data_IF_958311103528
#
_entry.id   IF_958311103528
#
_cell.length_a   1.000
_cell.length_b   1.000
_cell.length_c   1.000
_cell.angle_alpha   90.00
_cell.angle_beta   90.00
_cell.angle_gamma   90.00
#
_symmetry.space_group_name_H-M   'P 1'
#
loop_
_entity.id
_entity.type
_entity.pdbx_description
1 polymer ?
#
# COMPACT_ATOMS: atom_id res chain seq x y z
N UNK A 1 -31.61 -12.15 -26.46
CA UNK A 1 -31.20 -13.03 -25.59
C UNK A 1 -29.58 -12.99 -25.90
N UNK A 2 -29.07 -12.46 -24.81
CA UNK A 2 -28.24 -13.27 -24.04
C UNK A 2 -27.09 -13.92 -23.90
N UNK A 3 -25.73 -12.88 -23.79
CA UNK A 3 -24.87 -13.14 -23.34
C UNK A 3 -24.24 -12.41 -22.30
N UNK A 4 -25.02 -12.88 -21.22
CA UNK A 4 -24.57 -12.35 -19.72
C UNK A 4 -23.65 -13.16 -19.13
N UNK A 5 -22.41 -13.04 -19.38
CA UNK A 5 -21.34 -13.74 -19.29
C UNK A 5 -21.33 -14.06 -17.53
N UNK A 6 -21.82 -14.77 -17.12
CA UNK A 6 -21.21 -15.58 -15.39
C UNK A 6 -20.35 -14.24 -15.06
N UNK A 7 -20.96 -13.05 -14.17
CA UNK A 7 -19.93 -12.49 -13.15
C UNK A 7 -20.61 -12.86 -12.10
N UNK A 8 -20.92 -14.45 -11.89
CA UNK A 8 -21.39 -15.08 -10.51
C UNK A 8 -19.86 -14.83 -9.41
N UNK A 9 -20.46 -14.66 -8.13
CA UNK A 9 -19.72 -15.06 -7.43
C UNK A 9 -19.24 -16.44 -7.30
N UNK A 10 -17.86 -16.54 -7.18
CA UNK A 10 -17.64 -18.08 -7.23
C UNK A 10 -16.61 -18.64 -6.28
N UNK A 11 -16.27 -19.70 -5.86
CA UNK A 11 -15.51 -20.15 -4.62
C UNK A 11 -14.19 -20.29 -5.70
N UNK A 12 -13.06 -20.11 -4.96
CA UNK A 12 -11.44 -20.65 -5.31
C UNK A 12 -11.21 -21.45 -5.35
N UNK A 13 -10.23 -22.12 -5.42
CA UNK A 13 -9.57 -23.47 -5.21
C UNK A 13 -9.76 -24.08 -3.83
N UNK A 14 -9.46 -22.83 -3.30
CA UNK A 14 -9.49 -23.67 -1.98
C UNK A 14 -11.20 -22.91 -0.82
N UNK A 15 -11.79 -23.14 -1.38
CA UNK A 15 -13.28 -22.76 -1.53
C UNK A 15 -13.82 -21.74 -0.55
N UNK A 16 -12.82 -20.51 -1.15
CA UNK A 16 -13.39 -19.41 -0.14
C UNK A 16 -13.84 -18.39 -2.00
N UNK A 17 -14.62 -17.50 -0.98
CA UNK A 17 -15.82 -17.34 -2.05
C UNK A 17 -14.97 -15.73 -2.61
N UNK A 18 -15.28 -15.50 -3.94
CA UNK A 18 -14.57 -14.35 -4.78
C UNK A 18 -15.49 -13.28 -5.05
N UNK A 19 -15.61 -11.77 -4.74
CA UNK A 19 -16.98 -11.35 -4.59
C UNK A 19 -15.94 -10.36 -5.64
N UNK A 20 -16.25 -10.07 -7.18
CA UNK A 20 -16.04 -9.21 -8.53
C UNK A 20 -17.11 -8.63 -8.67
N UNK A 21 -18.58 -8.21 -8.30
CA UNK A 21 -19.50 -7.31 -8.49
C UNK A 21 -19.08 -6.45 -7.78
N UNK A 22 -18.71 -5.07 -7.83
CA UNK A 22 -18.84 -3.48 -7.50
C UNK A 22 -19.75 -3.59 -6.50
N UNK A 23 -21.10 -3.39 -6.56
CA UNK A 23 -22.10 -3.12 -5.74
C UNK A 23 -21.36 -4.61 -4.66
N UNK A 24 -21.47 -5.88 -4.51
CA UNK A 24 -20.84 -6.95 -3.69
C UNK A 24 -20.21 -6.46 -2.99
N UNK A 25 -18.95 -6.14 -3.37
CA UNK A 25 -17.75 -6.10 -2.88
C UNK A 25 -17.95 -4.41 -2.38
N UNK A 26 -18.98 -3.48 -2.51
CA UNK A 26 -19.04 -2.48 -1.84
C UNK A 26 -19.26 -2.96 -0.62
N UNK A 27 -20.87 -3.56 -1.01
CA UNK A 27 -21.54 -4.18 0.61
C UNK A 27 -20.66 -4.62 1.62
N UNK A 28 -20.07 -5.73 0.94
CA UNK A 28 -19.08 -6.88 1.88
C UNK A 28 -17.85 -5.49 2.67
N UNK A 29 -17.37 -4.79 1.93
CA UNK A 29 -16.09 -3.16 2.29
C UNK A 29 -17.03 -2.95 3.35
N UNK A 30 -17.95 -2.38 3.00
CA UNK A 30 -18.65 -1.38 4.35
C UNK A 30 -19.72 -1.72 5.64
N UNK A 31 -19.49 -3.16 5.56
CA UNK A 31 -19.99 -4.45 6.86
C UNK A 31 -18.84 -4.58 7.37
N UNK A 32 -18.06 -3.91 8.11
CA UNK A 32 -16.65 -4.87 8.45
C UNK A 32 -17.39 -5.34 9.98
N UNK A 33 -18.46 -5.52 10.86
CA UNK A 33 -19.42 -6.26 11.49
C UNK A 33 -19.65 -7.61 11.17
N UNK A 34 -19.59 -8.01 10.15
CA UNK A 34 -19.98 -8.87 9.63
C UNK A 34 -19.13 -9.59 8.61
N UNK A 35 -18.11 -8.84 8.06
CA UNK A 35 -16.68 -9.25 7.26
C UNK A 35 -15.50 -8.61 7.65
N UNK A 36 -14.94 -9.19 8.71
CA UNK A 36 -13.87 -8.66 9.60
C UNK A 36 -12.33 -8.71 8.63
N UNK A 37 -11.70 -7.63 9.01
CA UNK A 37 -10.31 -7.59 8.40
C UNK A 37 -8.86 -8.34 8.96
N UNK A 38 -9.56 -8.41 10.32
CA UNK A 38 -8.76 -9.93 11.16
C UNK A 38 -8.08 -11.18 9.90
N UNK A 39 -7.47 -11.20 8.89
CA UNK A 39 -7.72 -12.02 8.07
C UNK A 39 -6.26 -12.91 8.59
N UNK A 40 -4.90 -12.33 9.22
CA UNK A 40 -3.55 -12.08 9.22
C UNK A 40 -3.64 -13.22 10.85
N UNK A 41 -3.01 -14.00 11.08
CA UNK A 41 -2.43 -13.83 12.50
C UNK A 41 -1.56 -13.13 13.34
N UNK A 42 -1.03 -12.31 12.24
CA UNK A 42 0.18 -11.28 12.74
C UNK A 42 -0.38 -9.85 12.95
N UNK A 43 0.19 -9.11 13.85
CA UNK A 43 -0.47 -8.00 13.93
C UNK A 43 -0.24 -6.89 13.15
N UNK A 44 -1.65 -6.23 12.43
CA UNK A 44 -1.77 -5.25 11.84
C UNK A 44 -1.99 -3.84 11.54
N UNK A 45 -1.46 -3.20 12.50
CA UNK A 45 -2.28 -1.99 12.56
C UNK A 45 -2.36 -0.36 11.51
N UNK A 46 -2.85 -0.41 11.42
CA UNK A 46 -4.59 -0.80 11.98
C UNK A 46 -5.30 -1.57 11.04
N UNK A 47 -4.92 -2.06 9.67
CA UNK A 47 -5.63 -2.14 8.92
C UNK A 47 -6.27 -4.38 9.37
N UNK A 48 -5.96 -4.87 9.72
CA UNK A 48 -6.27 -6.35 10.76
C UNK A 48 -6.91 -5.71 11.76
N UNK A 49 -7.46 -4.85 12.12
CA UNK A 49 -8.33 -4.65 13.38
C UNK A 49 -9.58 -4.25 12.94
N UNK A 50 -10.47 -4.46 14.11
CA UNK A 50 -11.80 -4.03 13.93
C UNK A 50 -12.39 -3.47 14.78
N UNK A 51 -13.90 -2.71 14.69
CA UNK A 51 -14.74 -2.16 15.56
C UNK A 51 -13.96 -0.55 16.26
N UNK A 52 -13.67 -0.81 17.75
CA UNK A 52 -13.27 0.51 18.06
C UNK A 52 -11.76 0.20 18.10
N UNK A 53 -11.05 -1.01 18.32
CA UNK A 53 -9.62 -0.28 18.32
C UNK A 53 -9.20 0.14 16.89
N UNK A 54 -9.94 -0.66 15.79
CA UNK A 54 -9.36 -0.27 14.48
C UNK A 54 -9.79 1.17 14.25
N UNK A 55 -11.21 1.74 14.90
CA UNK A 55 -11.09 3.16 14.95
C UNK A 55 -10.24 4.07 15.90
N UNK A 56 -9.92 3.67 16.93
CA UNK A 56 -8.60 3.95 17.69
C UNK A 56 -7.69 4.66 17.15
N UNK A 57 -7.16 3.36 16.50
CA UNK A 57 -5.69 2.84 16.00
C UNK A 57 -5.72 3.99 14.79
N UNK A 58 -6.60 3.81 13.46
CA UNK A 58 -6.92 4.60 12.60
C UNK A 58 -6.99 6.39 13.13
N UNK A 59 -7.46 7.35 14.13
CA UNK A 59 -7.62 7.86 14.28
C UNK A 59 -6.36 8.93 14.68
N UNK A 60 -5.14 7.66 15.48
CA UNK A 60 -4.07 8.10 15.86
C UNK A 60 -3.22 7.61 14.40
N UNK A 61 -3.48 7.03 13.56
CA UNK A 61 -2.70 6.74 12.28
C UNK A 61 -2.96 8.32 11.77
N UNK A 62 -3.86 8.92 11.31
CA UNK A 62 -4.73 9.67 11.01
C UNK A 62 -3.48 11.22 11.08
N UNK A 63 -2.97 11.12 12.23
CA UNK A 63 -2.55 12.70 12.29
C UNK A 63 -1.19 12.60 12.33
N UNK A 64 -0.44 11.69 11.38
CA UNK A 64 0.72 11.47 10.93
C UNK A 64 0.73 12.28 9.27
N UNK A 65 -0.61 11.81 8.61
CA UNK A 65 -0.52 12.17 7.44
C UNK A 65 -1.69 13.37 7.33
N UNK A 66 -1.34 14.57 8.14
CA UNK A 66 -1.81 15.86 8.15
C UNK A 66 -1.73 16.55 6.91
N UNK A 67 -2.95 17.14 6.04
CA UNK A 67 -2.56 17.55 5.23
C UNK A 67 -1.46 19.02 4.94
N UNK A 68 -1.55 19.57 6.17
CA UNK A 68 -0.18 20.55 5.81
C UNK A 68 1.24 20.35 5.94
N UNK A 69 1.09 19.14 6.32
CA UNK A 69 3.10 18.75 6.99
C UNK A 69 2.60 17.82 5.24
N UNK A 70 1.76 17.15 4.78
CA UNK A 70 2.18 16.65 3.55
C UNK A 70 2.11 17.51 2.51
N UNK A 71 1.92 18.44 2.21
CA UNK A 71 1.56 19.71 1.49
C UNK A 71 3.31 20.27 1.36
N UNK A 72 3.91 20.54 2.78
CA UNK A 72 5.24 20.94 3.10
C UNK A 72 6.25 19.51 2.52
N UNK A 73 5.45 18.57 1.92
CA UNK A 73 6.88 17.87 1.98
C UNK A 73 6.68 17.64 0.03
N UNK A 74 5.89 17.73 -0.44
CA UNK A 74 5.21 18.20 -1.96
C UNK A 74 6.29 18.84 -2.84
N UNK A 75 6.95 19.79 -2.69
CA UNK A 75 8.28 20.48 -3.26
C UNK A 75 9.39 19.52 -3.12
N UNK A 76 9.63 18.74 -2.27
CA UNK A 76 10.87 17.50 -2.09
C UNK A 76 10.56 16.52 -2.71
N UNK A 77 9.02 15.84 -3.20
CA UNK A 77 9.07 14.66 -3.70
C UNK A 77 8.98 14.88 -5.25
N UNK A 78 8.50 16.17 -5.04
CA UNK A 78 8.60 16.63 -6.84
C UNK A 78 9.91 16.62 -7.04
N UNK A 79 10.86 17.39 -6.59
CA UNK A 79 12.40 17.51 -6.62
C UNK A 79 12.85 15.90 -6.84
N UNK A 80 12.52 14.90 -6.25
CA UNK A 80 13.11 13.70 -6.25
C UNK A 80 12.68 12.84 -7.68
N UNK A 81 11.30 13.00 -7.92
CA UNK A 81 10.71 12.55 -9.14
C UNK A 81 11.41 13.02 -10.58
N UNK A 82 11.78 14.23 -10.43
CA UNK A 82 12.51 15.34 -11.41
C UNK A 82 13.80 14.33 -11.87
N UNK A 83 14.53 14.45 -10.64
CA UNK A 83 15.99 13.97 -10.36
C UNK A 83 15.76 12.51 -11.07
N UNK A 84 14.88 11.71 -10.50
CA UNK A 84 14.92 10.12 -11.03
C UNK A 84 14.27 10.30 -12.74
N UNK A 85 13.69 11.30 -13.17
CA UNK A 85 13.53 11.25 -14.60
C UNK A 85 14.44 11.56 -15.42
N UNK A 86 15.16 12.54 -15.17
CA UNK A 86 16.73 12.95 -15.34
C UNK A 86 17.80 11.63 -15.82
N UNK A 87 17.78 10.69 -14.68
CA UNK A 87 18.63 9.71 -15.37
C UNK A 87 18.15 8.73 -16.53
N UNK A 88 16.93 8.96 -16.69
CA UNK A 88 16.60 7.87 -17.85
C UNK A 88 16.99 8.86 -19.46
N UNK A 89 17.23 10.01 -18.92
CA UNK A 89 18.01 10.32 -20.62
C UNK A 89 18.90 10.08 -21.60
N UNK A 90 19.28 8.54 -21.10
CA UNK A 90 20.28 7.88 -21.58
C UNK A 90 19.57 6.02 -22.38
N UNK A 91 19.20 5.56 -21.33
CA UNK A 91 18.63 4.26 -21.90
C UNK A 91 16.98 4.68 -23.38
N UNK A 92 17.41 3.26 -24.23
CA UNK A 92 15.95 3.60 -24.91
C UNK A 92 14.84 2.96 -24.59
N UNK A 93 14.90 1.94 -23.62
CA UNK A 93 13.91 1.61 -22.95
C UNK A 93 14.47 1.30 -21.30
N UNK A 94 13.40 1.22 -20.35
CA UNK A 94 14.11 1.27 -19.35
C UNK A 94 12.57 0.42 -18.24
N UNK A 95 12.63 0.33 -17.15
CA UNK A 95 11.67 -0.83 -16.84
C UNK A 95 10.98 0.38 -15.81
N UNK A 96 9.97 0.86 -16.32
CA UNK A 96 9.08 1.78 -15.32
C UNK A 96 8.56 1.53 -14.17
N UNK A 97 8.61 -0.01 -13.85
CA UNK A 97 8.00 -0.14 -12.07
C UNK A 97 9.49 -0.02 -11.01
N UNK A 98 10.47 -0.74 -11.77
CA UNK A 98 11.75 -0.91 -11.27
C UNK A 98 12.50 0.10 -11.55
N UNK A 99 13.34 0.68 -12.42
CA UNK A 99 13.76 1.99 -12.84
C UNK A 99 13.47 3.43 -12.18
N UNK A 100 11.95 3.16 -11.99
CA UNK A 100 11.79 4.66 -11.38
C UNK A 100 10.50 4.44 -10.82
N UNK A 101 9.40 3.67 -10.60
CA UNK A 101 8.27 3.55 -9.71
C UNK A 101 9.07 3.21 -8.04
N UNK A 102 9.80 1.99 -8.35
CA UNK A 102 10.11 1.47 -7.21
C UNK A 102 11.33 2.74 -6.19
N UNK A 103 11.94 2.98 -6.88
CA UNK A 103 13.18 3.81 -6.41
C UNK A 103 11.95 5.33 -6.15
N UNK A 104 11.26 5.86 -7.15
CA UNK A 104 10.44 6.75 -6.33
C UNK A 104 9.60 6.59 -5.12
N UNK A 105 8.95 5.14 -4.94
CA UNK A 105 8.21 4.84 -3.74
C UNK A 105 9.48 5.01 -2.62
N UNK A 106 10.64 3.98 -2.58
CA UNK A 106 11.45 3.85 -1.49
C UNK A 106 12.25 5.61 -1.33
N UNK A 107 12.51 6.29 -2.18
CA UNK A 107 13.15 7.82 -1.44
C UNK A 107 11.90 8.64 -1.24
N UNK A 108 10.40 8.67 -1.33
CA UNK A 108 9.56 8.97 -1.42
C UNK A 108 9.43 9.12 0.27
N UNK A 109 9.26 7.92 0.78
CA UNK A 109 8.63 7.09 1.94
C UNK A 109 9.67 7.40 3.22
N UNK A 110 11.06 7.03 2.31
CA UNK A 110 12.53 7.26 3.41
C UNK A 110 12.50 8.44 3.86
N UNK A 111 12.26 9.76 2.64
CA UNK A 111 12.14 10.97 3.32
C UNK A 111 11.05 11.01 4.15
N UNK A 112 9.75 11.23 3.36
CA UNK A 112 8.32 11.10 4.72
C UNK A 112 9.41 10.75 6.16
N UNK A 113 9.77 9.32 6.19
CA UNK A 113 9.78 8.75 7.85
C UNK A 113 10.97 9.04 7.97
N UNK A 114 12.15 10.37 7.59
CA UNK A 114 13.19 10.55 7.84
C UNK A 114 14.38 9.50 7.88
N UNK A 115 14.45 8.59 6.99
CA UNK A 115 15.22 6.91 6.94
C UNK A 115 16.39 7.74 6.12
N UNK A 116 17.25 7.12 6.49
CA UNK A 116 18.84 7.33 5.99
C UNK A 116 18.44 6.88 4.14
N UNK A 117 19.38 7.78 3.05
CA UNK A 117 20.10 7.16 2.15
C UNK A 117 20.21 6.16 1.55
N UNK A 118 21.00 5.34 3.48
CA UNK A 118 21.80 4.13 2.95
C UNK A 118 20.86 3.20 2.55
N UNK A 119 19.42 3.17 3.18
CA UNK A 119 18.68 2.25 3.14
C UNK A 119 18.24 1.96 1.34
N UNK A 120 18.20 2.64 0.76
CA UNK A 120 17.37 2.63 -0.61
C UNK A 120 17.44 1.49 -1.10
N UNK A 121 19.27 0.88 -1.27
CA UNK A 121 19.15 -0.11 -2.21
C UNK A 121 18.87 -1.14 -1.56
N UNK A 122 18.96 -1.43 -0.09
CA UNK A 122 18.35 -2.92 0.45
C UNK A 122 16.55 -2.32 0.64
N UNK A 123 16.04 -1.49 0.64
CA UNK A 123 14.67 -1.58 0.73
C UNK A 123 14.31 -2.09 -0.92
N UNK A 124 15.24 -1.81 -2.19
CA UNK A 124 14.67 -1.65 -3.43
C UNK A 124 14.89 -3.26 -3.43
N UNK A 125 15.90 -3.87 -3.18
CA UNK A 125 16.12 -5.57 -3.04
C UNK A 125 14.84 -5.66 -2.35
N UNK A 126 14.71 -5.51 -1.06
CA UNK A 126 13.45 -6.07 -0.42
C UNK A 126 12.26 -5.98 -1.19
N UNK A 127 12.03 -5.03 -2.05
CA UNK A 127 10.82 -4.47 -2.63
C UNK A 127 11.01 -5.82 -3.82
N UNK A 128 11.97 -5.82 -4.76
CA UNK A 128 12.02 -6.86 -5.72
C UNK A 128 11.66 -8.74 -5.23
N UNK A 129 12.38 -8.64 -3.92
CA UNK A 129 12.21 -10.36 -3.40
C UNK A 129 10.56 -10.59 -2.92
N UNK A 130 10.19 -9.03 -2.38
CA UNK A 130 8.94 -9.53 -1.80
C UNK A 130 7.40 -9.42 -2.73
N UNK A 131 8.38 -9.03 -4.07
CA UNK A 131 7.17 -9.06 -5.35
C UNK A 131 7.25 -10.23 -5.90
N UNK A 132 8.78 -10.84 -6.09
CA UNK A 132 9.32 -12.42 -6.48
C UNK A 132 8.61 -13.40 -5.31
N UNK A 133 8.50 -13.14 -4.08
CA UNK A 133 7.86 -13.69 -2.90
C UNK A 133 6.08 -14.12 -3.18
N UNK A 134 5.38 -12.80 -3.30
CA UNK A 134 4.43 -12.77 -3.56
C UNK A 134 3.64 -13.54 -4.70
N UNK A 135 4.59 -13.71 -5.73
CA UNK A 135 4.12 -14.62 -6.68
C UNK A 135 4.37 -15.99 -6.67
N UNK A 136 5.03 -15.76 -5.86
CA UNK A 136 5.55 -17.62 -5.23
C UNK A 136 4.58 -18.86 -4.88
N UNK A 137 4.22 -19.64 -4.60
CA UNK A 137 3.94 -20.62 -3.10
C UNK A 137 4.92 -21.49 -2.48
N UNK A 138 5.77 -20.55 -2.36
CA UNK A 138 7.03 -20.78 -1.78
C UNK A 138 6.84 -19.79 -0.45
N UNK A 139 6.17 -20.36 0.93
CA UNK A 139 5.62 -19.89 1.96
C UNK A 139 7.22 -19.93 2.78
N UNK A 140 8.28 -20.64 2.95
CA UNK A 140 9.72 -20.27 3.40
C UNK A 140 9.88 -18.78 3.08
N UNK A 141 10.52 -18.99 1.43
CA UNK A 141 10.73 -17.28 0.97
C UNK A 141 9.60 -16.63 1.61
N UNK A 142 8.73 -16.56 1.51
CA UNK A 142 8.08 -15.27 1.93
C UNK A 142 7.66 -15.43 3.35
N UNK A 143 8.31 -15.89 4.15
CA UNK A 143 8.45 -15.80 5.67
C UNK A 143 9.65 -14.79 6.06
N UNK A 144 10.79 -15.44 4.74
CA UNK A 144 12.45 -15.12 5.00
C UNK A 144 12.45 -13.82 4.49
N UNK A 145 11.24 -13.15 3.88
CA UNK A 145 11.54 -11.60 2.72
C UNK A 145 10.85 -10.48 4.08
N UNK A 146 9.77 -11.36 5.06
CA UNK A 146 8.92 -10.70 5.79
C UNK A 146 9.99 -10.55 7.05
N UNK A 147 10.98 -11.32 7.46
CA UNK A 147 11.75 -11.76 8.32
C UNK A 147 12.82 -9.89 8.49
N UNK A 148 13.11 -10.43 7.12
CA UNK A 148 13.96 -9.08 6.57
C UNK A 148 13.87 -7.94 6.63
N UNK A 149 12.76 -7.42 6.59
CA UNK A 149 11.70 -6.46 6.54
C UNK A 149 11.68 -5.86 8.27
N UNK A 150 10.84 -6.81 8.84
CA UNK A 150 11.06 -6.54 10.28
C UNK A 150 12.61 -6.65 10.71
N UNK A 151 13.47 -6.90 10.55
CA UNK A 151 14.55 -6.79 10.85
C UNK A 151 15.40 -5.50 10.45
N UNK A 152 15.07 -5.00 9.32
CA UNK A 152 15.12 -3.18 9.28
C UNK A 152 14.77 -2.50 10.07
N UNK A 153 13.61 -3.16 10.00
CA UNK A 153 12.72 -2.22 10.77
C UNK A 153 12.57 -1.76 12.61
N UNK A 154 13.31 -3.11 13.12
CA UNK A 154 13.68 -3.07 14.40
C UNK A 154 14.83 -2.33 14.41
N UNK A 155 16.07 -2.63 13.45
CA UNK A 155 17.22 -2.07 13.56
C UNK A 155 16.82 -0.28 13.33
N UNK A 156 16.03 0.66 12.60
CA UNK A 156 15.97 1.74 12.54
C UNK A 156 15.00 2.44 14.07
N UNK A 157 14.56 1.33 14.39
CA UNK A 157 13.39 1.84 16.05
C UNK A 157 14.95 1.99 16.92
N UNK A 158 15.79 0.93 16.87
CA UNK A 158 17.11 1.26 17.95
C UNK A 158 17.70 2.25 17.62
N UNK A 159 17.78 2.31 16.59
CA UNK A 159 19.11 3.73 16.26
C UNK A 159 17.92 4.67 16.36
N UNK A 160 16.86 5.07 16.38
CA UNK A 160 15.98 6.28 16.78
C UNK A 160 15.51 6.43 18.34
N UNK A 161 15.85 5.25 19.02
CA UNK A 161 16.10 5.16 21.09
C UNK A 161 17.06 5.90 21.29
N UNK A 162 18.55 5.46 20.28
CA UNK A 162 19.74 5.67 20.88
C UNK A 162 20.06 7.47 20.46
N UNK A 163 19.29 7.53 18.90
CA UNK A 163 19.63 8.66 18.51
C UNK A 163 18.62 9.36 18.04
N UNK A 164 17.09 10.27 18.46
CA UNK A 164 16.00 10.67 18.31
C UNK A 164 16.15 11.58 17.65
N UNK A 165 15.17 12.06 16.48
CA UNK A 165 15.53 13.19 15.52
C UNK A 165 14.26 13.59 14.99
N UNK A 166 14.24 14.63 14.94
CA UNK A 166 12.61 15.42 14.45
C UNK A 166 11.74 14.78 12.85
N UNK A 167 11.66 13.71 12.88
CA UNK A 167 11.15 13.04 11.72
C UNK A 167 10.22 12.02 12.36
N UNK A 168 9.46 11.76 11.25
CA UNK A 168 7.63 10.95 11.47
C UNK A 168 8.29 9.74 12.42
N UNK A 169 9.66 9.11 12.42
CA UNK A 169 9.70 7.61 12.80
C UNK A 169 9.82 7.70 14.33
N UNK A 170 10.66 8.75 14.93
CA UNK A 170 10.65 9.33 15.99
C UNK A 170 8.78 10.03 16.70
N UNK A 171 8.79 10.59 16.00
CA UNK A 171 7.39 11.46 16.39
C UNK A 171 6.02 9.50 16.37
N UNK A 172 6.22 8.58 15.88
CA UNK A 172 5.46 7.93 15.93
C UNK A 172 6.03 7.07 17.18
N UNK A 173 7.24 6.87 17.28
CA UNK A 173 7.67 6.10 18.90
C UNK A 173 7.47 6.80 20.10
N UNK A 174 6.96 8.27 19.99
CA UNK A 174 6.85 9.11 21.09
C UNK A 174 5.74 9.88 21.34
N UNK A 175 4.56 9.52 20.50
CA UNK A 175 3.69 10.76 20.60
C UNK A 175 2.42 9.34 21.35
N UNK A 176 2.18 9.56 22.48
CA UNK A 176 0.81 9.00 23.19
C UNK A 176 0.18 8.69 22.08
N UNK A 177 -0.55 8.04 22.01
CA UNK A 177 -2.04 7.81 21.49
C UNK A 177 -3.70 8.34 22.49
N UNK A 178 -4.58 8.18 21.94
CA UNK A 178 -5.56 9.48 22.65
C UNK A 178 -5.89 8.39 24.15
N UNK A 179 -5.11 7.88 24.69
CA UNK A 179 -5.62 6.88 25.84
C UNK A 179 -4.20 7.39 26.81
N UNK A 180 -3.46 7.92 26.09
CA UNK A 180 -2.39 8.54 26.59
C UNK A 180 -1.37 6.99 26.97
N UNK A 181 -1.12 6.12 26.34
CA UNK A 181 -0.23 5.48 25.74
C UNK A 181 0.64 5.46 24.99
N UNK A 182 1.83 5.20 25.43
CA UNK A 182 2.81 4.90 23.81
C UNK A 182 1.99 3.44 23.53
N UNK A 183 2.39 3.55 21.88
CA UNK A 183 2.65 2.44 21.52
C UNK A 183 3.80 1.35 21.79
N UNK A 184 4.05 -0.12 21.53
CA UNK A 184 4.56 -1.12 22.07
C UNK A 184 5.65 -1.36 21.00
N UNK A 185 6.40 -1.86 20.76
CA UNK A 185 7.28 -2.00 20.06
C UNK A 185 6.86 -3.12 18.70
N UNK A 186 5.91 -4.02 18.76
CA UNK A 186 5.15 -4.43 17.84
C UNK A 186 4.42 -3.78 17.54
N UNK A 187 3.63 -2.75 17.95
CA UNK A 187 2.42 -2.15 17.47
C UNK A 187 3.46 -1.01 16.36
N UNK A 188 4.82 -0.59 16.75
CA UNK A 188 5.31 0.43 15.85
C UNK A 188 6.07 -0.17 14.92
N UNK A 189 6.52 -1.20 14.74
CA UNK A 189 6.90 -2.37 13.86
C UNK A 189 5.81 -2.63 12.75
N UNK A 190 4.43 -3.10 13.16
CA UNK A 190 2.80 -3.43 12.47
C UNK A 190 3.18 -2.02 11.42
N UNK A 191 3.26 -0.71 12.38
CA UNK A 191 2.83 0.52 11.48
C UNK A 191 3.82 0.47 10.52
N UNK A 192 5.17 0.89 11.14
CA UNK A 192 5.86 1.06 9.89
C UNK A 192 5.57 -0.09 8.48
N UNK A 193 5.97 -1.30 9.14
CA UNK A 193 5.53 -2.31 7.87
C UNK A 193 4.47 -1.83 7.38
N UNK A 194 3.31 -1.43 7.65
CA UNK A 194 2.13 -1.19 7.30
C UNK A 194 2.05 -0.34 6.18
N UNK A 195 2.95 1.37 6.47
CA UNK A 195 3.23 2.29 5.70
C UNK A 195 4.46 2.65 4.49
N UNK A 196 5.19 1.26 4.45
CA UNK A 196 6.21 0.73 3.89
C UNK A 196 6.33 -0.44 3.13
N UNK A 197 5.58 -1.72 3.51
CA UNK A 197 5.59 -2.75 3.30
C UNK A 197 4.87 -3.01 1.29
N UNK A 198 3.72 -2.68 2.43
CA UNK A 198 2.36 -2.31 1.35
C UNK A 198 2.21 -1.48 -0.16
N UNK A 199 2.93 -0.44 0.75
CA UNK A 199 2.74 0.77 -0.12
C UNK A 199 4.17 0.94 -1.27
N UNK A 200 4.86 0.22 -0.86
CA UNK A 200 6.08 0.71 -1.74
C UNK A 200 5.89 0.01 -2.65
N UNK A 201 5.46 -1.47 -2.77
CA UNK A 201 5.42 -1.92 -4.36
C UNK A 201 4.01 -1.36 -5.03
N UNK A 202 3.10 -0.82 -4.47
CA UNK A 202 1.60 -0.17 -4.91
C UNK A 202 2.26 0.85 -5.73
N UNK A 203 2.68 1.81 -5.29
CA UNK A 203 3.11 3.37 -5.56
C UNK A 203 3.88 2.98 -6.80
N UNK A 204 4.89 1.99 -6.63
CA UNK A 204 5.78 1.87 -8.12
C UNK A 204 4.76 1.11 -9.23
N UNK A 205 3.96 0.56 -8.80
CA UNK A 205 2.94 -0.32 -9.84
C UNK A 205 1.76 0.93 -10.51
N UNK A 206 1.40 1.85 -9.55
CA UNK A 206 0.86 3.29 -9.78
C UNK A 206 1.62 3.64 -10.80
N UNK A 207 3.09 4.29 -10.86
CA UNK A 207 3.85 4.83 -11.49
C UNK A 207 3.80 4.02 -12.99
N UNK A 208 4.47 2.85 -12.80
CA UNK A 208 3.94 1.61 -13.91
C UNK A 208 3.34 1.78 -14.90
N UNK A 209 1.64 1.98 -14.16
CA UNK A 209 0.57 1.49 -14.97
C UNK A 209 0.22 2.83 -15.84
N UNK A 210 0.51 4.10 -15.26
CA UNK A 210 0.64 5.63 -15.99
C UNK A 210 1.91 6.10 -17.16
N UNK A 211 3.00 5.37 -16.90
CA UNK A 211 4.37 5.36 -17.93
C UNK A 211 3.20 4.37 -18.97
N UNK A 212 2.71 2.93 -18.53
CA UNK A 212 2.38 2.05 -20.05
C UNK A 212 1.33 3.03 -20.31
N UNK A 213 0.25 3.22 -19.82
CA UNK A 213 -0.91 4.05 -20.74
C UNK A 213 -0.18 5.67 -21.47
N UNK A 214 0.54 5.95 -20.91
CA UNK A 214 1.11 7.14 -21.67
C UNK A 214 1.60 6.40 -22.90
N UNK A 215 2.96 5.58 -22.74
CA UNK A 215 3.16 4.75 -24.17
C UNK A 215 2.10 4.31 -25.07
N UNK A 216 1.04 4.12 -24.40
CA UNK A 216 0.13 3.18 -25.42
C UNK A 216 -0.92 4.08 -25.89
N UNK A 217 -1.34 5.30 -25.47
CA UNK A 217 -2.08 6.30 -25.67
C UNK A 217 -1.29 7.57 -26.04
N UNK A 218 -0.08 7.61 -26.84
CA UNK A 218 0.79 8.68 -27.14
C UNK A 218 0.00 9.70 -27.99
N UNK A 219 -1.24 9.82 -28.17
CA UNK A 219 -1.91 10.60 -28.68
C UNK A 219 -2.91 11.60 -27.39
N UNK A 220 -2.63 11.17 -25.88
CA UNK A 220 -2.94 11.98 -25.04
C UNK A 220 -1.77 12.73 -24.19
N UNK A 221 -0.54 12.49 -25.04
CA UNK A 221 0.41 12.83 -24.13
C UNK A 221 0.12 14.20 -23.84
N UNK A 222 -0.24 14.92 -25.16
CA UNK A 222 0.04 16.68 -25.20
C UNK A 222 -1.20 16.79 -24.26
N UNK A 223 -2.46 16.56 -24.07
CA UNK A 223 -2.91 17.15 -23.12
C UNK A 223 -2.79 16.64 -21.75
N UNK A 224 -2.00 15.28 -21.45
CA UNK A 224 -1.73 15.50 -20.15
C UNK A 224 -0.53 16.66 -20.10
N UNK A 225 0.63 16.78 -20.86
CA UNK A 225 1.42 17.41 -20.59
C UNK A 225 1.00 19.33 -20.47
N UNK A 226 -0.29 19.56 -20.37
CA UNK A 226 -0.84 20.83 -20.23
C UNK A 226 -1.84 20.84 -19.60
N UNK A 227 -2.33 19.88 -18.89
CA UNK A 227 -3.06 19.83 -17.97
C UNK A 227 -2.98 20.21 -16.75
N UNK A 228 -4.02 21.18 -16.39
CA UNK A 228 -3.74 21.50 -14.99
C UNK A 228 -3.80 20.48 -14.06
N UNK A 229 -3.32 20.82 -12.38
CA UNK A 229 -3.68 19.30 -11.19
C UNK A 229 -4.74 18.96 -11.18
N UNK A 230 -6.03 19.81 -11.21
CA UNK A 230 -6.99 18.90 -11.45
C UNK A 230 -7.61 18.26 -12.43
N UNK A 231 -7.43 18.22 -13.50
CA UNK A 231 -7.37 17.75 -14.77
C UNK A 231 -6.57 16.29 -14.76
N UNK A 232 -5.36 16.62 -13.96
CA UNK A 232 -4.05 15.86 -13.87
C UNK A 232 -4.88 14.46 -13.40
N UNK A 233 -5.31 14.97 -11.84
CA UNK A 233 -5.86 14.41 -10.97
C UNK A 233 -6.64 13.36 -11.57
N UNK A 234 -7.87 14.11 -12.19
CA UNK A 234 -8.72 13.54 -12.81
C UNK A 234 -8.42 12.21 -13.71
N UNK A 235 -7.42 12.85 -14.60
CA UNK A 235 -6.81 11.33 -15.42
C UNK A 235 -6.05 10.42 -14.54
N UNK A 236 -5.67 10.55 -13.88
CA UNK A 236 -4.72 9.92 -12.78
C UNK A 236 -5.94 8.34 -12.08
N UNK A 237 -6.98 9.20 -11.93
CA UNK A 237 -8.15 8.25 -10.87
C UNK A 237 -8.60 7.36 -12.39
N UNK A 238 -9.05 8.03 -13.29
CA UNK A 238 -9.69 6.84 -14.51
C UNK A 238 -8.26 6.18 -15.29
N UNK A 239 -7.00 6.18 -15.07
CA UNK A 239 -5.83 5.28 -15.49
C UNK A 239 -6.11 4.55 -14.41
N UNK A 240 -6.20 4.41 -13.43
CA UNK A 240 -5.93 3.74 -12.30
C UNK A 240 -7.26 2.97 -11.87
N UNK A 241 -8.06 3.24 -12.04
CA UNK A 241 -9.81 2.59 -12.22
C UNK A 241 -9.37 1.59 -13.33
N UNK A 242 -8.90 1.60 -14.28
CA UNK A 242 -8.83 1.26 -15.75
C UNK A 242 -7.96 -0.28 -15.69
N UNK A 243 -6.62 0.17 -14.70
CA UNK A 243 -5.46 -0.62 -14.34
C UNK A 243 -5.54 -0.56 -12.92
N UNK A 244 -6.10 -0.95 -12.16
CA UNK A 244 -5.71 -1.38 -10.77
C UNK A 244 -4.43 -1.84 -9.96
N UNK A 245 -3.64 -1.39 -9.19
CA UNK A 245 -2.57 -2.35 -8.56
C UNK A 245 -3.24 -3.24 -7.58
N UNK A 246 -4.12 -2.78 -7.06
CA UNK A 246 -5.09 -3.43 -5.87
C UNK A 246 -6.12 -4.26 -5.83
N UNK A 247 -5.25 -5.46 -6.47
CA UNK A 247 -6.19 -6.37 -7.32
C UNK A 247 -7.09 -7.44 -6.53
N UNK A 248 -6.91 -7.32 -4.95
CA UNK A 248 -7.65 -8.11 -4.22
C UNK A 248 -7.58 -7.59 -2.62
N UNK A 249 -8.33 -7.78 -2.15
CA UNK A 249 -8.84 -7.66 -0.47
C UNK A 249 -9.34 -8.58 0.24
N UNK A 250 -8.73 -9.62 1.27
CA UNK A 250 -9.28 -10.32 1.95
C UNK A 250 -10.54 -10.06 3.17
N UNK A 251 -11.01 -10.79 3.44
CA UNK A 251 -12.23 -10.58 4.49
C UNK A 251 -12.58 -11.77 5.19
N UNK A 252 -12.92 -12.25 6.57
CA UNK A 252 -13.59 -13.53 6.69
C UNK A 252 -14.89 -12.89 7.64
N UNK A 253 -15.79 -13.96 7.04
CA UNK A 253 -17.23 -13.53 8.18
C UNK A 253 -16.93 -13.99 9.05
N UNK A 254 -18.01 -13.20 10.17
CA UNK A 254 -17.73 -13.46 11.81
C UNK A 254 -19.04 -13.98 12.06
N UNK A 255 -19.85 -14.48 11.11
CA UNK A 255 -21.70 -14.53 11.13
C UNK A 255 -21.91 -15.25 9.76
N UNK A 256 -22.62 -16.38 9.78
CA UNK A 256 -23.38 -16.57 8.66
C UNK A 256 -23.88 -15.16 7.47
N UNK A 257 -23.66 -15.20 6.65
CA UNK A 257 -24.41 -14.40 5.56
C UNK A 257 -24.12 -14.73 4.37
N UNK A 258 -25.19 -14.14 3.78
CA UNK A 258 -25.76 -13.90 2.17
C UNK A 258 -24.87 -13.29 1.49
N UNK A 259 -23.81 -13.19 0.48
CA UNK A 259 -23.11 -11.96 -0.29
C UNK A 259 -23.28 -12.51 -2.31
N UNK A 260 -24.34 -11.71 -2.63
CA UNK A 260 -24.64 -11.86 -4.68
C UNK A 260 -25.43 -13.19 -4.29
N UNK A 261 -26.55 -13.53 -3.40
CA UNK A 261 -27.12 -14.80 -3.49
C UNK A 261 -26.31 -16.39 -3.10
N UNK A 262 -24.95 -16.09 -2.79
CA UNK A 262 -24.13 -17.01 -2.35
C UNK A 262 -24.36 -17.41 -0.51
N UNK A 263 -24.24 -18.32 0.11
CA UNK A 263 -24.29 -18.18 1.47
C UNK A 263 -22.42 -18.08 1.58
N UNK A 264 -22.19 -17.58 2.88
CA UNK A 264 -21.00 -17.79 3.54
C UNK A 264 -21.21 -17.92 4.90
N UNK A 265 -20.00 -19.20 4.89
CA UNK A 265 -20.31 -19.54 6.28
C UNK A 265 -19.61 -19.02 7.22
N UNK A 266 -20.16 -18.32 8.98
CA UNK A 266 -18.92 -18.01 9.89
C UNK A 266 -17.92 -18.86 9.84
N UNK A 267 -16.49 -17.58 9.44
CA UNK A 267 -14.62 -18.46 9.66
C UNK A 267 -14.32 -18.46 8.15
N UNK A 268 -15.56 -17.89 7.29
CA UNK A 268 -14.92 -18.18 5.75
C UNK A 268 -14.59 -16.55 5.00
#
# INVERSE_FOLDING_TARGET
MSTEGSHATRCDDHGRLIVRRHAAVVAVAHDPDTFSSRVSRHLQVPNGLDGSDHRAARRFLDTFFDPHEIDALAPTLHGLARQLVATLRGPSAFDAVGDLGARYAVRAQSTWLGWSRDLEDRLLAWVQDNRAAARSTDEARARSVAAEFDAIIRALIAERRENPRDDVTTRLMTTPTQSDRALTDPEIVSVLRNWTGGDLSSLALCVGIVVHWLATHPAHVPHVAGASDAELDAALDEILRADDPFVSNRRIATRDAVVDGCPVEEGQ
#
